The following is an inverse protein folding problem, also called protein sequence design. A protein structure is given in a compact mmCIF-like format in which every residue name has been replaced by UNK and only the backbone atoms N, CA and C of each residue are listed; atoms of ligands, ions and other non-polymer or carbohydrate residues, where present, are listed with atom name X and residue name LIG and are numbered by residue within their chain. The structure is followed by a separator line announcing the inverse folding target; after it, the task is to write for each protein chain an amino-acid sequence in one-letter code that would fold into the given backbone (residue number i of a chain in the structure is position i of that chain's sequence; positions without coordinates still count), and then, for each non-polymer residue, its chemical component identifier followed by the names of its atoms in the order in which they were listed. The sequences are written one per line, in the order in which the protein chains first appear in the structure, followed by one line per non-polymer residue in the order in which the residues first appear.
data_IF_831557897104
#
_entry.id   IF_831557897104
#
_cell.length_a   1.000
_cell.length_b   1.000
_cell.length_c   1.000
_cell.angle_alpha   90.00
_cell.angle_beta   90.00
_cell.angle_gamma   90.00
#
_symmetry.space_group_name_H-M   'P 1'
#
loop_
_entity.id
_entity.type
_entity.pdbx_description
1 polymer ?
#
# COMPACT_ATOMS: atom_id res chain seq x y z
N UNK A 1 4.17 1.87 17.37
CA UNK A 1 3.67 0.33 16.23
C UNK A 1 4.55 0.60 15.40
N UNK A 2 5.54 1.70 15.08
CA UNK A 2 6.43 1.76 13.78
C UNK A 2 7.86 1.70 13.99
N UNK A 3 8.17 1.68 15.25
CA UNK A 3 9.52 2.10 16.01
C UNK A 3 10.67 1.21 15.59
N UNK A 4 10.63 0.16 14.71
CA UNK A 4 11.41 -0.90 14.03
C UNK A 4 12.22 0.32 13.14
N UNK A 5 11.30 0.98 12.36
CA UNK A 5 11.20 1.39 11.11
C UNK A 5 11.64 2.93 10.72
N UNK A 6 11.75 3.70 11.67
CA UNK A 6 11.30 5.03 11.63
C UNK A 6 12.59 5.60 11.39
N UNK A 7 13.92 5.12 11.81
CA UNK A 7 15.29 6.01 11.43
C UNK A 7 14.98 5.62 9.26
N UNK A 8 14.72 4.22 9.48
CA UNK A 8 15.45 3.99 7.54
C UNK A 8 14.06 4.66 6.48
N UNK A 9 12.83 5.37 7.24
CA UNK A 9 11.79 6.02 7.02
C UNK A 9 11.87 7.45 6.64
N UNK A 10 12.51 8.44 7.84
CA UNK A 10 12.63 9.65 8.05
C UNK A 10 13.45 10.36 7.20
N UNK A 11 14.75 9.20 6.48
CA UNK A 11 15.66 10.47 5.62
C UNK A 11 15.21 9.76 3.95
N UNK A 12 14.69 9.22 4.23
CA UNK A 12 14.06 8.79 2.52
C UNK A 12 12.75 9.03 1.93
N UNK A 13 12.82 9.39 0.61
CA UNK A 13 11.41 9.44 -0.13
C UNK A 13 10.34 8.48 -0.21
N UNK A 14 9.56 8.48 0.55
CA UNK A 14 8.20 7.36 0.35
C UNK A 14 7.17 7.56 0.16
N UNK A 15 6.49 6.52 -0.75
CA UNK A 15 5.21 6.77 -1.53
C UNK A 15 4.78 5.82 -0.67
N UNK A 16 3.22 5.79 -0.80
CA UNK A 16 2.52 5.22 -0.15
C UNK A 16 1.52 4.60 -0.73
N UNK A 17 1.41 3.40 -1.27
CA UNK A 17 0.37 2.78 -1.78
C UNK A 17 -1.40 3.45 -0.91
N UNK A 18 -2.18 3.94 -1.04
CA UNK A 18 -3.22 4.57 -0.54
C UNK A 18 -4.52 3.78 -1.64
N UNK A 19 -5.54 3.44 -0.50
CA UNK A 19 -6.73 2.97 -1.12
C UNK A 19 -7.87 2.95 -0.14
N UNK A 20 -7.96 4.53 0.83
CA UNK A 20 -8.82 4.92 1.85
C UNK A 20 -9.39 3.70 3.01
N UNK A 21 -8.99 2.45 2.26
CA UNK A 21 -9.32 1.44 3.41
C UNK A 21 -8.65 1.10 4.66
N UNK A 22 -9.14 0.21 5.80
CA UNK A 22 -8.54 0.19 6.67
C UNK A 22 -7.00 0.00 6.83
N UNK A 23 -6.59 -0.95 6.18
CA UNK A 23 -5.24 -0.85 6.32
C UNK A 23 -4.40 0.63 5.99
N UNK A 24 -4.53 0.66 5.06
CA UNK A 24 -3.58 1.97 4.11
C UNK A 24 -4.40 3.56 5.19
N UNK A 25 -5.62 3.29 5.75
CA UNK A 25 -5.68 4.71 6.31
C UNK A 25 -4.91 4.15 7.86
N UNK A 26 -5.11 2.98 8.55
CA UNK A 26 -3.72 2.98 9.38
C UNK A 26 -2.33 3.09 9.06
N UNK A 27 -1.98 3.05 8.35
CA UNK A 27 -0.19 3.00 8.05
C UNK A 27 -0.18 5.27 7.49
N UNK A 28 -1.01 5.27 7.06
CA UNK A 28 -1.19 6.91 6.50
C UNK A 28 -1.12 7.62 8.19
N UNK A 29 -2.13 7.38 9.46
CA UNK A 29 -2.07 7.92 10.28
C UNK A 29 -0.55 7.54 11.16
N UNK A 30 -0.62 5.84 11.21
CA UNK A 30 0.40 5.78 12.01
C UNK A 30 2.12 6.92 11.14
N UNK A 31 2.58 6.77 10.10
CA UNK A 31 3.57 7.87 9.13
C UNK A 31 3.65 8.93 9.84
N UNK A 32 1.85 9.74 9.84
CA UNK A 32 2.07 11.48 10.28
C UNK A 32 1.94 10.84 11.69
N UNK A 33 1.51 10.26 12.92
CA UNK A 33 1.95 10.65 13.94
C UNK A 33 3.68 10.64 14.13
N UNK A 34 4.62 9.60 13.19
CA UNK A 34 5.67 9.25 13.84
C UNK A 34 6.25 10.54 12.81
N UNK A 35 5.58 11.47 12.28
CA UNK A 35 6.19 12.40 11.83
C UNK A 35 7.44 12.19 10.05
N UNK A 36 6.77 10.91 9.60
CA UNK A 36 7.54 10.43 8.53
C UNK A 36 6.88 11.01 7.05
N UNK A 37 7.74 11.48 6.32
CA UNK A 37 7.44 12.57 5.50
C UNK A 37 7.40 11.09 4.18
N UNK A 38 6.00 11.11 3.62
CA UNK A 38 5.53 10.59 2.40
C UNK A 38 4.61 11.20 1.08
N UNK A 39 4.36 10.98 0.00
CA UNK A 39 3.82 11.06 -0.82
C UNK A 39 2.63 9.73 -0.87
N UNK A 40 1.78 10.34 -1.17
CA UNK A 40 0.56 8.94 -1.97
C UNK A 40 0.03 8.65 -2.97
N UNK A 41 0.64 7.54 -3.81
CA UNK A 41 -0.34 6.88 -5.18
C UNK A 41 -1.48 6.17 -4.47
N UNK A 42 -2.44 6.65 -5.32
CA UNK A 42 -4.08 5.97 -5.55
C UNK A 42 -4.26 5.71 -7.01
N UNK A 43 -5.05 4.20 -7.04
CA UNK A 43 -5.48 3.65 -8.09
C UNK A 43 -7.00 3.61 -8.10
N UNK A 44 -7.89 4.41 -9.06
CA UNK A 44 -9.00 3.91 -8.65
C UNK A 44 -9.58 3.14 -10.11
N UNK A 45 -9.90 2.26 -9.33
CA UNK A 45 -10.47 1.20 -10.66
C UNK A 45 -11.62 1.03 -10.96
N UNK A 46 -12.79 2.27 -10.68
CA UNK A 46 -13.79 2.35 -11.59
C UNK A 46 -15.18 1.07 -11.58
N UNK A 47 -14.94 0.52 -10.73
CA UNK A 47 -15.62 -0.81 -10.51
C UNK A 47 -17.04 -0.47 -9.95
N UNK A 48 -17.42 0.78 -9.07
CA UNK A 48 -18.59 0.90 -8.60
C UNK A 48 -18.96 2.50 -8.53
N UNK A 49 -19.49 3.36 -7.94
CA UNK A 49 -19.38 5.03 -7.82
C UNK A 49 -19.22 4.79 -6.87
N UNK A 50 -18.85 4.18 -5.90
CA UNK A 50 -18.31 3.99 -4.33
C UNK A 50 -16.66 4.37 -4.65
N UNK A 51 -16.11 4.17 -6.05
CA UNK A 51 -14.83 4.32 -6.31
C UNK A 51 -14.50 5.70 -6.71
N UNK A 52 -15.41 6.54 -6.80
CA UNK A 52 -15.28 7.74 -7.07
C UNK A 52 -15.54 8.86 -5.46
N UNK A 53 -16.38 8.02 -4.83
CA UNK A 53 -16.80 8.50 -3.16
C UNK A 53 -15.16 8.11 -2.34
N UNK A 54 -14.35 7.27 -2.31
CA UNK A 54 -13.15 6.85 -2.06
C UNK A 54 -12.24 7.63 -2.95
N UNK A 55 -11.82 7.85 -3.89
CA UNK A 55 -11.28 8.63 -4.12
C UNK A 55 -11.59 10.61 -3.50
N UNK A 56 -12.71 10.55 -4.03
CA UNK A 56 -12.41 12.59 -3.24
C UNK A 56 -12.02 12.10 -1.96
N UNK A 57 -12.54 11.19 -0.70
CA UNK A 57 -12.03 10.90 0.59
C UNK A 57 -10.71 11.25 1.16
N UNK A 58 -9.94 10.46 0.03
CA UNK A 58 -8.64 10.11 -0.35
C UNK A 58 -8.27 11.48 -0.30
N UNK A 59 -8.81 12.48 -1.79
CA UNK A 59 -8.21 13.70 -1.80
C UNK A 59 -8.43 14.80 -0.39
N UNK A 60 -9.58 14.36 -0.11
CA UNK A 60 -9.99 15.77 1.20
C UNK A 60 -8.71 15.67 1.96
N UNK A 61 -8.30 13.91 2.70
CA UNK A 61 -7.53 13.76 3.45
C UNK A 61 -6.30 14.23 3.25
N UNK A 62 -5.77 14.30 1.88
CA UNK A 62 -4.45 14.69 1.31
C UNK A 62 -4.23 16.01 1.49
N UNK A 63 -5.65 17.05 1.03
CA UNK A 63 -5.47 18.27 1.35
C UNK A 63 -5.60 18.65 2.66
N UNK A 64 -6.20 18.05 3.53
CA UNK A 64 -6.19 18.37 5.05
C UNK A 64 -4.19 18.11 5.85
N UNK A 65 -3.75 17.52 5.54
CA UNK A 65 -2.55 17.07 6.21
C UNK A 65 -0.98 17.78 5.22
N UNK A 66 -1.70 18.79 4.18
CA UNK A 66 -0.72 19.10 2.99
C UNK A 66 0.17 17.91 2.59
N UNK A 67 -0.22 17.33 1.95
CA UNK A 67 0.42 15.27 1.37
C UNK A 67 -0.03 15.71 -0.16
N UNK A 68 1.17 15.36 -1.18
CA UNK A 68 1.45 15.07 -2.66
C UNK A 68 0.37 13.99 -2.40
N UNK A 69 -0.40 14.05 -3.72
CA UNK A 69 -1.10 12.82 -4.24
C UNK A 69 -1.29 12.68 -5.95
N UNK A 70 -1.21 11.49 -6.11
CA UNK A 70 -1.02 11.15 -7.41
C UNK A 70 -2.32 10.02 -7.83
N UNK A 71 -3.14 10.45 -8.87
CA UNK A 71 -3.99 9.46 -8.67
C UNK A 71 -4.13 9.02 -10.18
N UNK A 72 -4.53 7.69 -10.39
CA UNK A 72 -4.52 7.12 -11.95
C UNK A 72 -6.38 6.59 -12.13
N UNK A 73 -6.76 6.59 -12.97
CA UNK A 73 -7.45 5.63 -13.09
C UNK A 73 -7.66 4.31 -13.84
N UNK A 74 -8.06 3.09 -13.47
CA UNK A 74 -7.61 2.10 -14.07
C UNK A 74 -8.95 1.55 -15.46
N UNK A 75 -8.29 1.09 -16.17
CA UNK A 75 -9.01 0.43 -17.22
C UNK A 75 -9.95 -0.31 -16.83
N UNK A 76 -10.95 -0.54 -17.93
CA UNK A 76 -12.12 -1.62 -17.30
C UNK A 76 -11.55 -3.26 -17.90
N UNK A 77 -11.38 -4.40 -16.85
CA UNK A 77 -11.07 -5.54 -17.61
C UNK A 77 -12.31 -6.29 -17.82
N UNK A 78 -12.34 -7.16 -18.65
CA UNK A 78 -13.08 -8.20 -18.96
C UNK A 78 -12.96 -9.82 -17.93
N UNK A 79 -11.53 -10.03 -18.17
CA UNK A 79 -11.19 -10.79 -17.25
C UNK A 79 -9.80 -10.70 -16.55
N UNK A 80 -9.81 -11.77 -15.92
CA UNK A 80 -8.31 -11.88 -14.81
C UNK A 80 -8.19 -10.23 -14.08
N UNK A 81 -9.51 -10.10 -13.46
CA UNK A 81 -9.50 -8.48 -13.13
C UNK A 81 -8.43 -8.49 -11.87
N UNK A 82 -8.05 -9.41 -10.69
CA UNK A 82 -7.09 -9.29 -9.76
C UNK A 82 -5.56 -9.02 -10.91
N UNK A 83 -4.89 -9.75 -11.36
CA UNK A 83 -3.99 -10.16 -11.92
C UNK A 83 -3.68 -8.75 -12.62
N UNK A 84 -4.56 -8.31 -13.28
CA UNK A 84 -4.72 -7.42 -14.42
C UNK A 84 -4.52 -5.68 -13.06
N UNK A 85 -5.53 -5.79 -12.15
CA UNK A 85 -5.24 -4.80 -11.11
C UNK A 85 -3.69 -4.45 -10.71
N UNK A 86 -3.61 -5.76 -10.60
CA UNK A 86 -2.15 -5.86 -9.67
C UNK A 86 -0.85 -5.16 -10.69
N UNK A 87 -1.11 -5.36 -11.22
CA UNK A 87 0.35 -5.24 -13.00
C UNK A 87 0.09 -4.09 -12.69
N UNK A 88 -1.12 -3.44 -13.48
CA UNK A 88 -1.26 -2.15 -13.54
C UNK A 88 -0.92 -1.04 -12.42
N UNK A 89 -1.51 -1.65 -11.18
CA UNK A 89 -0.52 -0.86 -10.12
C UNK A 89 0.46 -0.66 -9.76
N UNK A 90 1.04 -1.92 -9.84
CA UNK A 90 2.71 -1.68 -9.26
C UNK A 90 3.43 -1.17 -10.83
N UNK A 91 3.10 -1.64 -12.11
CA UNK A 91 3.44 -0.67 -13.36
C UNK A 91 3.70 1.35 -12.75
N UNK A 92 2.33 1.70 -12.48
CA UNK A 92 1.95 2.80 -11.81
C UNK A 92 2.69 3.53 -10.80
N UNK A 93 2.94 2.57 -9.49
CA UNK A 93 4.02 2.71 -8.42
C UNK A 93 5.85 2.97 -9.29
N UNK A 94 6.32 2.05 -9.90
CA UNK A 94 7.22 2.03 -10.55
C UNK A 94 7.39 3.08 -11.38
N UNK A 95 6.18 3.93 -11.88
CA UNK A 95 6.87 5.11 -12.66
C UNK A 95 7.04 6.03 -11.53
N UNK A 96 5.93 6.04 -10.92
CA UNK A 96 6.04 7.39 -9.95
C UNK A 96 7.53 7.28 -9.05
N UNK A 97 7.92 6.03 -9.18
CA UNK A 97 9.19 6.16 -8.27
C UNK A 97 10.29 6.12 -9.26
N UNK A 98 10.52 6.06 -10.11
CA UNK A 98 11.39 6.19 -11.45
C UNK A 98 11.23 7.88 -11.47
N UNK A 99 10.09 8.71 -12.02
CA UNK A 99 9.95 9.89 -12.18
C UNK A 99 10.41 11.15 -11.02
N UNK A 100 9.69 10.53 -9.84
CA UNK A 100 10.04 11.44 -8.45
C UNK A 100 10.88 10.61 -7.45
N UNK A 101 11.52 9.97 -7.88
CA UNK A 101 12.67 9.26 -7.34
C UNK A 101 13.03 8.84 -5.65
N UNK A 102 11.84 8.54 -5.41
CA UNK A 102 11.10 7.24 -3.99
C UNK A 102 12.05 6.97 -3.85
N UNK A 103 12.45 6.41 -2.66
CA UNK A 103 13.51 5.21 -2.11
C UNK A 103 12.35 3.72 -1.88
N UNK A 104 11.55 4.49 -1.73
CA UNK A 104 11.08 3.11 -0.43
C UNK A 104 9.26 3.29 -0.77
N UNK A 105 8.47 2.02 -1.24
CA UNK A 105 7.24 1.47 -1.71
C UNK A 105 6.48 1.42 -0.53
N UNK A 106 5.38 1.90 0.34
CA UNK A 106 5.24 2.19 1.66
C UNK A 106 3.37 1.06 0.96
N UNK A 107 3.76 -0.31 1.37
CA UNK A 107 1.62 -0.90 1.07
C UNK A 107 1.60 -1.68 2.28
N UNK A 108 0.02 -1.34 2.71
CA UNK A 108 -0.57 -1.76 3.45
C UNK A 108 -1.24 -2.71 3.13
N UNK A 109 -0.94 -3.97 4.00
CA UNK A 109 -1.51 -5.51 4.28
C UNK A 109 -2.47 -6.15 2.74
N UNK A 110 -1.91 -6.30 2.18
CA UNK A 110 -2.62 -7.24 0.92
C UNK A 110 -3.10 -8.75 1.37
N UNK A 111 -4.07 -9.21 1.98
CA UNK A 111 -4.35 -10.53 2.51
C UNK A 111 -4.11 -11.49 1.04
N UNK A 112 -4.72 -10.71 -0.19
CA UNK A 112 -4.49 -11.17 -1.32
C UNK A 112 -2.87 -11.74 -1.77
N UNK A 113 -1.65 -10.91 -1.45
CA UNK A 113 -0.43 -10.36 -1.75
C UNK A 113 0.25 -12.22 -1.19
N UNK A 114 -0.56 -12.42 0.57
CA UNK A 114 0.42 -13.19 0.97
C UNK A 114 -0.24 -14.90 0.74
N UNK A 115 -1.78 -14.08 0.34
CA UNK A 115 -2.31 -16.01 -0.05
C UNK A 115 -1.49 -15.98 -1.67
N UNK A 116 -1.61 -15.31 -2.31
CA UNK A 116 -0.95 -15.64 -3.99
C UNK A 116 0.68 -16.04 -3.51
N UNK A 117 1.34 -15.50 -2.93
CA UNK A 117 2.97 -15.79 -2.68
C UNK A 117 2.47 -17.33 -2.38
N UNK A 118 2.06 -17.75 -1.12
CA UNK A 118 1.91 -18.92 -0.46
C UNK A 118 1.32 -20.04 -1.54
N UNK A 119 -0.10 -19.89 -2.60
CA UNK A 119 -0.07 -20.33 -3.43
C UNK A 119 0.94 -20.43 -4.58
N UNK A 120 1.80 -19.68 -4.97
CA UNK A 120 2.67 -19.48 -5.77
C UNK A 120 4.07 -20.51 -5.67
N UNK A 121 4.09 -20.35 -4.24
CA UNK A 121 5.55 -21.21 -3.26
C UNK A 121 4.77 -22.97 -3.00
N UNK A 122 3.88 -23.39 -3.20
CA UNK A 122 3.05 -24.13 -2.76
C UNK A 122 2.96 -25.23 -4.25
N UNK A 123 2.88 -24.29 -5.31
CA UNK A 123 2.65 -24.61 -7.13
C UNK A 123 4.34 -24.92 -7.23
N UNK A 124 5.05 -24.63 -6.47
CA UNK A 124 6.85 -24.43 -7.17
C UNK A 124 7.27 -25.95 -5.82
N UNK A 125 6.14 -26.34 -4.82
CA UNK A 125 7.06 -27.85 -4.34
C UNK A 125 8.11 -27.00 -3.26
N UNK A 126 7.53 -26.23 -2.31
CA UNK A 126 8.50 -25.35 -1.61
C UNK A 126 8.68 -26.48 -0.56
N UNK A 127 9.31 -26.02 0.83
CA UNK A 127 9.60 -26.80 1.88
C UNK A 127 8.93 -26.17 2.91
N UNK A 128 8.58 -26.28 4.11
CA UNK A 128 8.04 -25.78 5.39
C UNK A 128 9.14 -24.36 5.70
N UNK A 129 10.60 -24.35 5.65
CA UNK A 129 11.29 -23.16 5.75
C UNK A 129 11.34 -22.44 5.06
N UNK A 130 10.51 -22.20 3.58
CA UNK A 130 10.27 -21.68 2.76
C UNK A 130 8.96 -21.03 2.53
N UNK A 131 7.96 -21.53 3.52
CA UNK A 131 6.76 -21.22 4.35
C UNK A 131 6.79 -19.64 4.78
N UNK A 132 7.85 -19.18 4.94
CA UNK A 132 8.11 -18.02 5.88
C UNK A 132 7.59 -16.74 5.30
N UNK A 133 6.47 -16.29 5.26
CA UNK A 133 5.76 -14.93 4.96
C UNK A 133 6.28 -14.34 3.97
N UNK A 134 5.71 -13.13 3.86
CA UNK A 134 6.14 -11.75 3.21
C UNK A 134 6.98 -11.39 3.73
N UNK A 135 8.43 -11.21 3.65
CA UNK A 135 9.22 -10.15 4.52
C UNK A 135 8.40 -8.87 4.63
N UNK A 136 8.78 -8.21 5.36
CA UNK A 136 8.73 -6.55 5.85
C UNK A 136 9.34 -5.70 4.91
N UNK A 137 10.51 -6.23 4.23
CA UNK A 137 11.29 -5.24 3.43
C UNK A 137 11.91 -6.19 2.14
N UNK A 138 11.61 -5.79 1.19
CA UNK A 138 11.81 -6.66 0.14
C UNK A 138 12.58 -5.58 -1.14
N UNK A 139 13.95 -5.59 -1.61
CA UNK A 139 15.08 -4.51 -2.46
C UNK A 139 14.15 -4.94 -4.01
N UNK A 140 13.83 -4.26 -4.38
CA UNK A 140 13.28 -4.41 -5.99
C UNK A 140 14.03 -3.27 -6.71
N UNK A 141 13.81 -3.60 -8.00
CA UNK A 141 13.89 -2.81 -9.42
C UNK A 141 12.86 -2.85 -10.14
N UNK A 142 12.77 -1.32 -10.53
CA UNK A 142 12.18 -1.39 -11.34
C UNK A 142 12.42 -1.15 -13.14
N UNK A 143 11.46 -1.44 -13.99
CA UNK A 143 11.95 -1.78 -15.74
C UNK A 143 13.16 -1.27 -15.77
N UNK A 144 13.55 0.12 -15.86
CA UNK A 144 14.71 0.90 -15.95
C UNK A 144 15.52 0.77 -14.83
N UNK A 145 16.07 -0.37 -14.29
CA UNK A 145 16.86 -0.44 -13.13
C UNK A 145 16.86 0.24 -12.09
N UNK A 146 16.25 1.26 -11.79
CA UNK A 146 16.03 1.74 -10.12
C UNK A 146 15.69 1.15 -9.61
N UNK A 147 16.50 1.27 -8.39
CA UNK A 147 16.50 0.30 -6.72
C UNK A 147 15.80 1.00 -6.19
N UNK A 148 14.58 0.73 -5.48
CA UNK A 148 13.27 1.14 -4.16
C UNK A 148 13.48 -0.48 -3.39
N UNK A 149 12.85 0.17 -2.45
CA UNK A 149 12.48 -1.07 -0.94
C UNK A 149 11.27 -1.42 -1.30
N UNK A 150 10.17 -2.32 -1.17
CA UNK A 150 9.02 -2.28 -0.80
C UNK A 150 8.70 -2.48 0.72
N UNK A 151 8.24 -1.91 1.70
CA UNK A 151 7.53 -2.18 2.78
C UNK A 151 6.76 -2.44 2.96
N UNK A 152 6.19 -3.31 4.05
CA UNK A 152 5.12 -3.96 4.86
C UNK A 152 5.13 -3.44 6.00
N UNK A 153 5.28 -2.13 6.64
CA UNK A 153 5.36 -2.34 8.11
C UNK A 153 4.29 -2.56 9.14
N UNK A 154 3.22 -3.11 8.83
CA UNK A 154 2.25 -3.79 9.22
C UNK A 154 2.02 -5.23 9.21
N UNK A 155 3.16 -5.89 9.11
CA UNK A 155 2.95 -7.20 9.01
C UNK A 155 2.73 -8.12 10.01
N UNK A 156 2.97 -7.33 11.28
CA UNK A 156 2.56 -7.91 12.40
C UNK A 156 1.49 -7.31 13.12
N UNK A 157 0.54 -6.90 12.19
CA UNK A 157 -0.29 -6.55 12.76
C UNK A 157 -1.73 -6.67 12.07
N UNK A 158 -2.72 -6.88 13.47
CA UNK A 158 -4.21 -7.75 12.66
C UNK A 158 -4.90 -6.68 12.14
N UNK A 159 -6.30 -7.14 11.57
CA UNK A 159 -6.99 -6.38 10.82
C UNK A 159 -7.88 -5.32 12.35
N UNK A 160 -7.89 -6.19 13.22
CA UNK A 160 -8.76 -6.10 13.87
C UNK A 160 -7.68 -5.24 15.21
N UNK A 161 -6.57 -5.54 15.65
CA UNK A 161 -5.72 -4.32 16.21
C UNK A 161 -5.56 -3.17 15.25
N UNK A 162 -5.47 -2.66 14.01
CA UNK A 162 -5.23 -1.57 13.19
C UNK A 162 -6.84 -1.17 13.31
N UNK A 163 -8.20 -1.59 13.20
CA UNK A 163 -9.12 -1.44 13.47
C UNK A 163 -9.48 -0.52 14.99
N UNK A 164 -9.00 -1.22 16.04
CA UNK A 164 -9.28 -0.40 17.25
C UNK A 164 -8.29 0.65 17.43
N UNK A 165 -7.07 0.69 16.89
CA UNK A 165 -6.08 1.72 16.58
C UNK A 165 -6.97 3.22 15.69
N UNK A 166 -7.77 2.76 14.82
CA UNK A 166 -8.40 3.87 14.13
C UNK A 166 -9.20 4.82 14.63
N UNK A 167 -10.06 3.15 15.62
CA UNK A 167 -11.60 3.72 16.19
C UNK A 167 -10.80 4.60 17.54
N UNK A 168 -9.73 4.11 18.02
CA UNK A 168 -9.19 4.79 19.51
C UNK A 168 -8.94 6.24 19.39
N UNK A 169 -8.27 6.79 17.93
CA UNK A 169 -7.52 7.61 17.46
C UNK A 169 -9.00 8.94 17.24
N UNK A 170 -10.10 8.04 16.68
CA UNK A 170 -11.10 8.51 15.59
C UNK A 170 -10.45 9.14 14.58
N UNK A 171 -9.84 8.20 13.91
CA UNK A 171 -9.10 8.34 12.78
C UNK A 171 -10.21 7.88 11.40
N UNK A 172 -10.47 8.72 10.68
CA UNK A 172 -11.32 8.21 9.68
C UNK A 172 -10.32 7.28 8.45
N UNK A 173 -12.18 6.09 8.21
CA UNK A 173 -11.33 5.15 7.22
C UNK A 173 -12.44 4.55 6.30
N UNK A 174 -12.15 3.69 5.04
CA UNK A 174 -13.42 3.64 4.42
C UNK A 174 -13.40 2.20 4.81
N UNK A 175 -14.69 1.78 4.90
CA UNK A 175 -15.13 0.13 5.32
C UNK A 175 -15.97 -0.07 3.96
N UNK A 176 -15.10 -0.89 3.09
CA UNK A 176 -15.64 -1.57 1.92
C UNK A 176 -16.94 -2.38 2.28
N UNK A 177 -18.49 -1.83 1.97
CA UNK A 177 -19.26 -2.99 2.00
C UNK A 177 -19.14 -4.13 0.92
N UNK A 178 -18.41 -5.23 1.27
CA UNK A 178 -18.10 -6.65 0.61
C UNK A 178 -19.64 -7.38 0.28
#
# INVERSE_FOLDING_TARGET
MLTAHCSLLTEKKNLLAFSAGIDSSALFFLLLENSIPFDIALVNYGIRDQSDEEEAHALVLTEKYNLKVYTIKAPKWQSHFEANARRFRYDFFERLIEEHHYDNLLTAHQLNDQLEWLLMRLSKGAGLPELLGLEESSPRRTENGKSYTLLRPLLGYSKEELLAYLDRNNHPYFVDES
#
